data_IF_594614279410
#
_entry.id   IF_594614279410
#
_cell.length_a   1.000
_cell.length_b   1.000
_cell.length_c   1.000
_cell.angle_alpha   90.00
_cell.angle_beta   90.00
_cell.angle_gamma   90.00
#
_symmetry.space_group_name_H-M   'P 1'
#
loop_
_entity.id
_entity.type
_entity.pdbx_description
1 polymer ?
#
# COMPACT_ATOMS: atom_id res chain seq x y z
N UNK A 1 30.36 7.42 25.00
CA UNK A 1 30.71 6.74 23.55
C UNK A 1 29.15 6.92 22.81
N UNK A 2 28.85 7.29 21.69
CA UNK A 2 28.09 7.73 20.88
C UNK A 2 27.29 6.14 20.61
N UNK A 3 25.97 5.89 20.73
CA UNK A 3 25.70 4.65 20.10
C UNK A 3 25.68 4.06 18.68
N UNK A 4 25.84 3.23 18.49
CA UNK A 4 26.34 3.00 16.37
C UNK A 4 24.80 2.83 15.92
N UNK A 5 24.24 3.46 15.41
CA UNK A 5 23.08 3.96 14.98
C UNK A 5 22.82 3.48 13.93
N UNK A 6 23.87 3.72 12.85
CA UNK A 6 23.80 3.61 11.46
C UNK A 6 22.90 2.38 10.72
N UNK A 7 23.53 1.24 11.25
CA UNK A 7 23.14 0.03 10.62
C UNK A 7 21.90 -0.14 11.29
N UNK A 8 21.09 0.07 12.74
CA UNK A 8 19.92 0.23 13.15
C UNK A 8 18.84 0.73 11.90
N UNK A 9 19.54 2.01 11.64
CA UNK A 9 18.78 2.82 11.22
C UNK A 9 18.24 2.14 9.46
N UNK A 10 19.21 1.66 8.82
CA UNK A 10 19.69 1.27 7.50
C UNK A 10 18.42 0.35 7.53
N UNK A 11 18.43 -0.84 8.76
CA UNK A 11 17.72 -1.82 8.99
C UNK A 11 15.98 -1.32 8.73
N UNK A 12 15.96 -0.59 9.64
CA UNK A 12 14.06 0.09 10.32
C UNK A 12 13.90 0.94 9.04
N UNK A 13 14.49 1.75 8.04
CA UNK A 13 14.59 2.15 6.45
C UNK A 13 13.96 1.02 5.90
N UNK A 14 14.67 0.18 5.34
CA UNK A 14 14.87 -1.21 4.34
C UNK A 14 13.51 -1.77 4.49
N UNK A 15 12.99 -1.95 5.96
CA UNK A 15 11.48 -2.13 6.23
C UNK A 15 10.66 -1.23 6.10
N UNK A 16 10.59 -0.05 6.18
CA UNK A 16 9.62 0.97 6.60
C UNK A 16 9.42 2.09 4.89
N UNK A 17 10.30 2.46 4.37
CA UNK A 17 10.90 3.45 3.30
C UNK A 17 10.41 5.03 4.32
N UNK A 18 10.45 4.83 5.86
CA UNK A 18 10.30 6.40 6.29
C UNK A 18 10.86 6.37 7.60
N UNK A 19 11.51 7.08 7.20
CA UNK A 19 12.84 8.15 7.90
C UNK A 19 12.81 8.56 9.46
N UNK A 20 10.90 9.21 9.56
CA UNK A 20 10.51 9.55 10.32
C UNK A 20 10.74 7.73 11.81
N UNK A 21 10.29 6.85 11.24
CA UNK A 21 10.63 5.55 11.77
C UNK A 21 11.52 5.07 12.25
N UNK A 22 12.31 4.92 10.94
CA UNK A 22 13.81 4.73 11.50
C UNK A 22 14.81 5.82 12.40
N UNK A 23 14.48 6.65 12.38
CA UNK A 23 14.81 7.51 13.82
C UNK A 23 14.51 7.23 14.54
N UNK A 24 12.81 7.06 14.74
CA UNK A 24 12.22 6.91 16.02
C UNK A 24 12.76 5.78 16.59
N UNK A 25 13.01 4.50 16.07
CA UNK A 25 13.81 3.03 16.09
C UNK A 25 15.34 3.10 16.17
N UNK A 26 16.03 4.12 16.50
CA UNK A 26 17.04 4.12 16.95
C UNK A 26 17.67 5.52 17.43
N UNK A 27 16.48 6.27 18.22
CA UNK A 27 16.87 6.96 19.30
C UNK A 27 17.78 8.38 18.48
N UNK A 28 17.78 8.59 17.25
CA UNK A 28 18.21 9.85 16.47
C UNK A 28 17.46 11.00 16.28
N UNK A 29 17.78 12.12 16.34
CA UNK A 29 17.07 13.18 15.39
C UNK A 29 17.01 13.03 13.85
N UNK A 30 15.60 13.51 13.29
CA UNK A 30 16.53 13.67 11.41
C UNK A 30 17.52 14.46 11.09
N UNK A 31 18.07 15.40 11.63
CA UNK A 31 18.56 16.34 11.35
C UNK A 31 20.39 15.54 11.62
N UNK A 32 20.55 15.01 12.48
CA UNK A 32 21.97 13.78 12.86
C UNK A 32 21.68 12.74 11.82
N UNK A 33 20.74 12.35 10.73
CA UNK A 33 20.62 11.22 10.14
C UNK A 33 20.57 11.76 8.68
N UNK A 34 20.54 13.27 8.14
CA UNK A 34 20.82 13.55 7.20
C UNK A 34 21.80 13.91 7.58
N UNK A 35 22.86 14.79 8.48
CA UNK A 35 24.32 15.15 8.69
C UNK A 35 25.02 13.94 8.30
N UNK A 36 25.15 13.24 8.77
CA UNK A 36 25.51 11.39 8.59
C UNK A 36 25.41 11.00 6.92
N UNK A 37 24.33 11.20 6.39
CA UNK A 37 24.11 11.33 4.83
C UNK A 37 24.98 12.23 4.01
N UNK A 38 25.01 13.39 4.16
CA UNK A 38 25.95 14.44 3.73
C UNK A 38 27.70 14.22 3.58
N UNK A 39 27.82 13.75 5.04
CA UNK A 39 29.16 13.68 5.37
C UNK A 39 29.94 12.25 5.17
N UNK A 40 28.70 11.05 5.07
CA UNK A 40 29.25 9.55 4.65
C UNK A 40 28.69 9.37 2.90
N UNK A 41 29.96 8.80 2.43
CA UNK A 41 28.86 8.89 0.93
C UNK A 41 28.89 6.91 0.86
N UNK A 42 29.27 6.14 1.86
CA UNK A 42 28.73 4.58 1.93
C UNK A 42 27.70 4.91 2.32
N UNK A 43 27.81 5.76 3.79
CA UNK A 43 26.47 5.84 4.53
C UNK A 43 25.09 6.30 3.67
N UNK A 44 25.59 7.26 2.89
CA UNK A 44 24.64 8.04 1.58
C UNK A 44 24.12 6.52 0.45
N UNK A 45 24.77 5.90 0.22
CA UNK A 45 24.62 4.76 -0.65
C UNK A 45 23.69 3.80 -0.38
N UNK A 46 23.88 3.31 1.03
CA UNK A 46 23.25 1.62 1.82
C UNK A 46 22.15 3.00 2.03
N UNK A 47 21.61 3.77 1.87
CA UNK A 47 20.33 4.96 2.33
C UNK A 47 19.53 4.33 0.96
N UNK A 48 20.21 4.95 -0.01
CA UNK A 48 19.19 5.36 -1.03
C UNK A 48 19.03 3.62 -1.27
N UNK A 49 19.93 2.49 -1.16
CA UNK A 49 19.59 1.07 -1.82
C UNK A 49 18.67 1.03 -0.49
N UNK A 50 18.59 1.31 0.79
CA UNK A 50 17.38 0.71 1.47
C UNK A 50 15.78 1.24 1.15
N UNK A 51 16.03 2.51 0.13
CA UNK A 51 14.55 2.82 -0.21
C UNK A 51 14.19 2.40 -1.06
N UNK A 52 15.06 1.42 -2.06
CA UNK A 52 15.01 1.21 -3.30
C UNK A 52 13.91 -0.19 -2.57
N UNK A 53 14.89 -1.22 -1.79
CA UNK A 53 14.25 -2.18 -1.38
C UNK A 53 13.07 -1.61 -0.75
N UNK A 54 13.02 -0.91 0.21
CA UNK A 54 11.19 -0.29 0.79
C UNK A 54 9.98 -0.53 -0.51
N UNK A 55 10.51 0.45 -1.54
CA UNK A 55 9.43 0.89 -2.85
C UNK A 55 9.47 -0.63 -3.45
N UNK A 56 10.41 -1.55 -3.81
CA UNK A 56 10.36 -2.67 -4.17
C UNK A 56 9.01 -3.28 -3.27
N UNK A 57 9.46 -3.66 -2.19
CA UNK A 57 8.43 -4.13 -1.31
C UNK A 57 7.03 -3.43 -1.37
N UNK A 58 6.95 -1.95 -1.08
CA UNK A 58 5.37 -1.39 -1.28
C UNK A 58 4.97 -1.89 -2.82
N UNK A 59 5.52 -1.86 -3.99
CA UNK A 59 4.86 -2.06 -5.69
C UNK A 59 4.67 -3.91 -5.16
N UNK A 60 5.27 -4.27 -4.72
CA UNK A 60 4.96 -5.82 -4.87
C UNK A 60 3.24 -6.04 -4.02
N UNK A 61 3.41 -5.63 -2.96
CA UNK A 61 1.86 -5.03 -2.08
C UNK A 61 0.98 -4.64 -2.82
N UNK A 62 1.35 -3.57 -3.47
CA UNK A 62 0.30 -2.43 -4.58
C UNK A 62 -0.08 -4.01 -5.51
N UNK A 63 1.04 -4.14 -6.16
CA UNK A 63 0.47 -5.78 -7.34
C UNK A 63 -0.43 -6.89 -6.70
N UNK A 64 -0.01 -7.05 -5.73
CA UNK A 64 -0.80 -8.25 -4.73
C UNK A 64 -2.30 -7.67 -4.34
N UNK A 65 -2.81 -6.58 -4.07
CA UNK A 65 -4.08 -5.94 -3.59
C UNK A 65 -4.32 -5.40 -5.14
N UNK A 66 -4.14 -5.04 -6.04
CA UNK A 66 -4.63 -4.98 -7.41
C UNK A 66 -5.24 -6.30 -7.93
N UNK A 67 -4.24 -7.31 -8.09
CA UNK A 67 -4.56 -8.88 -8.34
C UNK A 67 -5.38 -9.77 -7.31
N UNK A 68 -4.95 -9.51 -6.69
CA UNK A 68 -5.09 -10.48 -5.57
C UNK A 68 -6.76 -10.00 -4.54
N UNK A 69 -7.09 -8.77 -4.74
CA UNK A 69 -7.55 -8.40 -3.55
C UNK A 69 -7.57 -8.21 -2.17
N UNK A 70 -8.49 -7.31 -1.71
CA UNK A 70 -8.36 -7.47 0.05
C UNK A 70 -9.83 -8.24 0.31
N UNK A 71 -9.47 -8.46 1.88
CA UNK A 71 -10.93 -8.90 2.18
C UNK A 71 -11.94 -7.52 3.49
N UNK A 72 -12.83 -7.63 2.56
CA UNK A 72 -13.90 -6.38 3.01
C UNK A 72 -15.25 -7.90 3.26
N UNK A 73 -15.13 -6.86 4.80
CA UNK A 73 -16.46 -7.98 5.39
C UNK A 73 -17.69 -6.99 4.70
N UNK A 74 -18.26 -7.61 4.57
CA UNK A 74 -20.02 -7.35 4.23
C UNK A 74 -21.56 -7.28 4.94
N UNK A 75 -21.59 -6.71 5.31
CA UNK A 75 -23.00 -6.07 6.30
C UNK A 75 -24.10 -6.09 5.73
N UNK A 76 -24.96 -6.43 6.34
CA UNK A 76 -26.71 -6.12 5.97
C UNK A 76 -27.59 -6.24 7.54
N UNK A 77 -28.31 -5.20 7.40
CA UNK A 77 -29.31 -4.66 8.95
C UNK A 77 -28.14 -4.89 10.16
N UNK A 78 -26.81 -4.26 10.04
CA UNK A 78 -25.49 -3.67 10.92
C UNK A 78 -24.76 -5.34 11.36
N UNK A 79 -25.23 -6.56 10.92
CA UNK A 79 -24.97 -7.90 11.07
C UNK A 79 -23.68 -8.18 9.73
N UNK A 80 -22.55 -8.47 9.85
CA UNK A 80 -21.34 -9.19 9.03
C UNK A 80 -22.36 -10.81 8.03
N UNK A 81 -22.22 -10.64 7.19
CA UNK A 81 -22.94 -11.83 6.77
C UNK A 81 -21.85 -12.24 5.87
N UNK A 82 -21.25 -11.84 5.40
CA UNK A 82 -19.75 -12.53 4.70
C UNK A 82 -18.88 -11.49 4.46
N UNK A 83 -17.69 -12.35 4.26
CA UNK A 83 -16.23 -11.70 3.55
C UNK A 83 -16.37 -12.02 2.24
N UNK A 84 -15.78 -10.56 1.34
CA UNK A 84 -15.79 -11.12 -0.04
C UNK A 84 -14.07 -10.50 -0.40
N UNK A 85 -13.47 -11.27 -1.31
CA UNK A 85 -12.19 -10.72 -1.46
C UNK A 85 -12.64 -10.20 -2.99
N UNK A 86 -12.26 -8.33 -3.19
CA UNK A 86 -12.24 -7.51 -3.64
C UNK A 86 -10.64 -6.98 -4.12
N UNK A 87 -10.46 -7.16 -5.88
CA UNK A 87 -9.24 -7.28 -6.49
C UNK A 87 -9.76 -5.31 -6.42
N UNK A 88 -8.75 -4.40 -6.98
CA UNK A 88 -8.39 -3.13 -6.74
C UNK A 88 -7.92 -2.61 -8.04
N UNK A 89 -9.53 -2.10 -8.99
CA UNK A 89 -9.30 -1.95 -10.45
C UNK A 89 -8.56 -0.40 -10.12
N UNK A 90 -8.88 0.43 -9.31
CA UNK A 90 -7.79 1.32 -8.89
C UNK A 90 -6.32 1.53 -9.28
N UNK A 91 -6.06 0.64 -8.22
CA UNK A 91 -4.60 -0.13 -8.11
C UNK A 91 -4.00 -0.81 -9.60
N UNK A 92 -5.32 -1.33 -10.36
CA UNK A 92 -5.04 -2.29 -11.13
C UNK A 92 -4.13 -0.84 -12.63
N UNK A 93 -5.16 -0.08 -12.94
CA UNK A 93 -5.32 1.17 -13.64
C UNK A 93 -3.84 2.46 -13.46
N UNK A 94 -3.18 2.28 -11.95
CA UNK A 94 -2.17 2.77 -11.51
C UNK A 94 -0.85 2.30 -11.89
N UNK A 95 -1.14 1.16 -11.60
CA UNK A 95 0.44 0.23 -12.16
C UNK A 95 0.75 0.07 -14.13
N UNK A 96 -0.98 0.36 -14.64
CA UNK A 96 -1.12 -0.16 -16.16
C UNK A 96 -0.25 1.60 -16.70
N UNK A 97 -0.58 2.82 -15.57
CA UNK A 97 -0.26 3.84 -16.21
C UNK A 97 1.49 4.22 -16.04
N UNK A 98 1.58 3.82 -15.09
CA UNK A 98 2.94 3.73 -14.66
C UNK A 98 3.72 2.81 -15.53
N UNK A 99 3.95 1.67 -16.09
CA UNK A 99 4.24 0.91 -16.82
C UNK A 99 4.20 0.96 -18.71
N UNK A 100 3.09 1.61 -18.73
CA UNK A 100 2.65 1.72 -20.46
C UNK A 100 2.03 3.44 -20.39
N UNK A 101 2.40 4.49 -19.75
CA UNK A 101 1.80 5.70 -20.04
C UNK A 101 1.39 5.99 -21.44
N UNK A 102 2.47 5.83 -22.57
CA UNK A 102 1.64 6.44 -23.68
C UNK A 102 0.49 5.40 -23.93
N UNK A 103 -0.16 4.56 -23.64
CA UNK A 103 -1.54 3.40 -23.89
C UNK A 103 -2.26 3.78 -23.01
N UNK A 104 -2.18 4.20 -21.74
CA UNK A 104 -3.27 4.00 -20.64
C UNK A 104 -2.81 6.12 -19.82
N UNK A 105 -2.21 6.58 -20.10
CA UNK A 105 -1.78 8.00 -19.65
C UNK A 105 -3.36 8.48 -19.64
N UNK A 106 -3.14 9.98 -18.56
CA UNK A 106 -4.70 10.53 -18.07
C UNK A 106 -5.21 10.91 -19.18
N UNK A 107 -6.59 9.99 -19.64
CA UNK A 107 -7.31 10.05 -20.11
C UNK A 107 -8.86 9.77 -19.94
N UNK A 108 -9.73 9.11 -19.35
CA UNK A 108 -10.50 8.23 -18.78
C UNK A 108 -10.81 8.19 -17.57
N UNK A 109 -11.60 8.25 -16.86
CA UNK A 109 -11.93 8.03 -15.75
C UNK A 109 -13.46 6.94 -15.76
N UNK A 110 -13.35 5.65 -16.76
CA UNK A 110 -14.06 4.36 -16.51
C UNK A 110 -13.44 3.39 -16.01
N UNK A 111 -13.19 3.11 -15.03
CA UNK A 111 -12.80 1.77 -14.32
C UNK A 111 -13.76 0.74 -14.86
N UNK A 112 -13.81 -0.41 -14.77
CA UNK A 112 -14.84 -1.19 -14.97
C UNK A 112 -15.87 -1.83 -14.07
N UNK A 113 -16.88 -0.62 -14.17
CA UNK A 113 -18.21 -1.29 -12.82
C UNK A 113 -18.44 -3.04 -13.17
N UNK A 114 -17.94 -4.16 -12.80
CA UNK A 114 -18.52 -4.85 -12.21
C UNK A 114 -19.58 -4.64 -11.32
N UNK A 115 -20.62 -5.30 -11.53
CA UNK A 115 -21.48 -5.46 -10.67
C UNK A 115 -21.19 -6.53 -9.22
N UNK A 116 -20.57 -6.18 -8.24
CA UNK A 116 -20.05 -7.28 -7.50
C UNK A 116 -21.19 -8.43 -7.00
N UNK A 117 -20.75 -9.49 -7.31
CA UNK A 117 -21.68 -10.73 -6.60
C UNK A 117 -22.27 -10.62 -5.33
N UNK A 118 -21.73 -9.51 -4.61
CA UNK A 118 -22.43 -8.96 -3.09
C UNK A 118 -23.80 -8.36 -3.29
N UNK A 119 -23.96 -7.37 -4.62
CA UNK A 119 -25.24 -6.63 -5.05
C UNK A 119 -25.94 -7.31 -5.21
N UNK A 120 -26.15 -8.79 -5.58
CA UNK A 120 -26.75 -9.96 -6.13
C UNK A 120 -26.95 -10.56 -5.08
N UNK A 121 -26.32 -10.75 -4.21
CA UNK A 121 -26.78 -11.84 -2.37
C UNK A 121 -27.23 -10.55 -1.73
N UNK A 122 -26.70 -9.26 -1.74
CA UNK A 122 -27.83 -8.44 -0.83
C UNK A 122 -28.86 -8.45 -1.44
N UNK A 123 -29.55 -7.89 -2.51
CA UNK A 123 -30.55 -8.13 -3.53
C UNK A 123 -31.45 -9.25 -3.04
N UNK A 124 -30.67 -10.66 -3.16
CA UNK A 124 -31.01 -11.48 -3.07
C UNK A 124 -31.94 -11.35 -1.34
N UNK A 125 -31.30 -11.55 -0.57
CA UNK A 125 -31.68 -11.91 0.84
C UNK A 125 -32.75 -10.25 1.29
N UNK A 126 -32.82 -9.45 0.27
CA UNK A 126 -33.97 -7.97 0.66
C UNK A 126 -35.02 -8.82 -0.28
N UNK A 127 -35.02 -9.32 -1.20
CA UNK A 127 -36.21 -10.47 -1.95
C UNK A 127 -37.02 -11.43 -1.00
N UNK A 128 -35.87 -12.11 -0.45
CA UNK A 128 -36.29 -13.37 0.70
C UNK A 128 -36.80 -12.58 2.21
N UNK A 129 -36.40 -11.61 2.53
CA UNK A 129 -37.09 -10.70 3.91
C UNK A 129 -38.40 -9.78 3.23
N UNK A 130 -38.77 -10.20 2.33
CA UNK A 130 -40.43 -9.41 1.93
C UNK A 130 -40.00 -8.10 1.86
N UNK A 131 -39.20 -7.19 1.78
CA UNK A 131 -39.47 -5.92 1.33
C UNK A 131 -40.18 -4.87 2.21
N UNK A 132 -39.53 -4.17 2.66
CA UNK A 132 -39.64 -2.86 3.34
C UNK A 132 -38.86 -2.09 3.90
N UNK A 133 -38.89 -0.79 3.35
CA UNK A 133 -36.93 0.18 3.20
C UNK A 133 -36.89 0.14 4.40
#
# INVERSE_FOLDING_TARGET
MARAWKKPFLKALRNSGNVRVACHMTDIERSTAYRARRRDGAFAASWDEAIEEATDALEAEVRRRALSGVEEPVFYRGKQIAIVRKPSDQLLMFLLRGLRPNKYGAGREDGPQTKPAIVELVERLRREDGGKP
#
